data_IF_320841011079
#
_entry.id   IF_320841011079
#
_cell.length_a   1.000
_cell.length_b   1.000
_cell.length_c   1.000
_cell.angle_alpha   90.00
_cell.angle_beta   90.00
_cell.angle_gamma   90.00
#
_symmetry.space_group_name_H-M   'P 1'
#
loop_
_entity.id
_entity.type
_entity.pdbx_description
1 polymer ?
#
# COMPACT_ATOMS: atom_id res chain seq x y z
N UNK A 1 -4.46 -0.68 -13.37
CA UNK A 1 -5.20 0.85 -12.83
C UNK A 1 -4.25 1.87 -13.08
N UNK A 2 -4.37 3.48 -13.09
CA UNK A 2 -3.61 4.08 -13.36
C UNK A 2 -3.54 5.07 -11.82
N UNK A 3 -2.10 5.76 -11.60
CA UNK A 3 -2.25 6.69 -11.13
C UNK A 3 -2.43 8.24 -11.45
N UNK A 4 -3.41 8.41 -10.43
CA UNK A 4 -4.46 10.17 -10.55
C UNK A 4 -3.78 10.96 -9.84
N UNK A 5 -3.21 10.88 -8.72
CA UNK A 5 -2.69 11.57 -7.80
C UNK A 5 -2.00 11.24 -6.61
N UNK A 6 -0.73 12.07 -5.85
CA UNK A 6 0.00 11.38 -4.82
C UNK A 6 0.16 12.82 -4.33
N UNK A 7 0.16 12.21 -2.63
CA UNK A 7 0.21 13.19 -1.79
C UNK A 7 1.48 12.66 -0.49
N UNK A 8 2.51 13.51 -0.12
CA UNK A 8 3.58 13.09 0.99
C UNK A 8 2.97 12.76 1.89
N UNK A 9 1.50 13.32 2.10
CA UNK A 9 0.80 13.30 3.61
C UNK A 9 -0.39 13.89 3.51
N UNK A 10 -1.83 12.59 4.00
CA UNK A 10 -2.77 12.82 3.75
C UNK A 10 -3.45 12.62 5.26
N UNK A 11 -4.40 13.86 5.44
CA UNK A 11 -5.38 13.16 6.96
C UNK A 11 -6.45 12.26 6.26
N UNK A 12 -7.26 11.52 6.41
CA UNK A 12 -8.23 10.50 6.44
C UNK A 12 -9.04 10.94 7.41
N UNK A 13 -10.19 11.02 7.33
CA UNK A 13 -11.54 10.69 8.32
C UNK A 13 -11.49 9.21 8.49
N UNK A 14 -11.47 8.56 9.82
CA UNK A 14 -11.69 6.95 9.67
C UNK A 14 -12.96 7.42 10.54
N UNK A 15 -14.17 6.68 10.07
CA UNK A 15 -15.39 6.62 10.31
C UNK A 15 -15.54 5.08 10.38
N UNK A 16 -15.04 4.85 11.40
CA UNK A 16 -15.20 3.79 12.45
C UNK A 16 -16.61 3.55 13.25
N UNK A 17 -17.49 3.35 12.87
CA UNK A 17 -19.31 3.23 13.62
C UNK A 17 -18.97 3.34 15.20
N UNK A 18 -18.23 3.99 15.72
CA UNK A 18 -18.40 4.18 17.31
C UNK A 18 -17.78 4.99 17.84
N UNK A 19 -16.72 6.02 16.73
CA UNK A 19 -16.22 7.72 17.21
C UNK A 19 -15.83 8.07 15.69
N UNK A 20 -17.08 8.61 15.31
CA UNK A 20 -16.55 9.83 14.65
C UNK A 20 -15.44 10.67 14.77
N UNK A 21 -14.20 11.05 13.93
CA UNK A 21 -13.33 11.62 14.14
C UNK A 21 -12.04 11.16 14.46
N UNK A 22 -11.81 9.45 14.24
CA UNK A 22 -10.47 9.35 14.61
C UNK A 22 -9.78 9.63 12.57
N UNK A 23 -8.90 10.65 13.23
CA UNK A 23 -7.98 10.94 11.83
C UNK A 23 -6.73 10.81 11.80
N UNK A 24 -6.43 9.73 10.68
CA UNK A 24 -5.26 8.78 10.34
C UNK A 24 -4.71 9.73 9.57
N UNK A 25 -3.40 9.84 9.83
CA UNK A 25 -2.51 10.11 8.93
C UNK A 25 -1.36 9.11 8.07
N UNK A 26 -1.93 9.25 6.93
CA UNK A 26 -1.34 8.07 5.89
C UNK A 26 -0.55 9.04 4.97
N UNK A 27 1.28 8.82 5.16
CA UNK A 27 2.55 9.52 4.53
C UNK A 27 2.68 8.49 3.22
N UNK A 28 3.30 9.39 2.16
CA UNK A 28 2.83 8.87 1.31
C UNK A 28 2.10 7.87 0.36
N UNK A 29 0.65 8.59 0.44
CA UNK A 29 -0.60 8.32 -0.04
C UNK A 29 -0.38 8.41 -2.02
N UNK A 30 -0.52 7.22 -2.46
CA UNK A 30 -0.78 7.17 -3.99
C UNK A 30 -2.30 6.82 -4.06
N UNK A 31 -3.03 7.68 -4.81
CA UNK A 31 -4.39 7.31 -5.53
C UNK A 31 -4.22 6.41 -6.83
N UNK A 32 -4.75 5.26 -6.92
CA UNK A 32 -5.05 5.09 -7.91
C UNK A 32 -6.45 4.94 -8.45
N UNK A 33 -6.77 4.94 -10.09
CA UNK A 33 -8.15 4.40 -10.46
C UNK A 33 -8.35 3.08 -11.42
N UNK A 34 -9.23 2.33 -10.44
CA UNK A 34 -9.38 1.32 -11.06
C UNK A 34 -9.92 0.85 -12.23
N UNK A 35 -10.02 0.28 -13.79
CA UNK A 35 -11.16 0.10 -14.25
C UNK A 35 -12.84 0.38 -14.16
N UNK A 36 -12.97 -0.68 -12.60
CA UNK A 36 -14.32 -0.32 -12.03
C UNK A 36 -14.78 0.99 -11.78
N UNK A 37 -13.79 2.13 -12.07
CA UNK A 37 -14.16 3.31 -11.24
C UNK A 37 -14.19 3.67 -9.74
N UNK A 38 -13.88 2.19 -9.00
CA UNK A 38 -13.47 2.44 -7.53
C UNK A 38 -11.81 3.39 -7.66
N UNK A 39 -11.98 4.26 -6.77
CA UNK A 39 -10.44 4.41 -6.36
C UNK A 39 -9.51 3.32 -5.11
N UNK A 40 -8.86 3.21 -5.64
CA UNK A 40 -7.84 2.15 -4.81
C UNK A 40 -6.70 3.07 -4.90
N UNK A 41 -6.72 3.28 -3.34
CA UNK A 41 -5.14 3.68 -2.24
C UNK A 41 -4.35 3.15 -1.72
N UNK A 42 -3.16 3.74 -1.96
CA UNK A 42 -1.65 3.17 -1.79
C UNK A 42 -1.20 3.73 -0.65
N UNK A 43 -0.57 3.34 0.92
CA UNK A 43 0.13 4.36 1.78
C UNK A 43 0.72 3.76 2.63
N UNK A 44 1.55 4.77 3.17
CA UNK A 44 2.04 3.65 4.88
C UNK A 44 0.67 4.04 6.03
N UNK A 45 0.66 2.95 6.44
CA UNK A 45 -0.54 3.08 7.72
C UNK A 45 0.45 3.07 8.95
N UNK A 46 0.86 4.21 9.62
CA UNK A 46 1.57 4.06 10.84
C UNK A 46 0.66 3.54 11.94
N UNK A 47 1.11 2.20 11.99
CA UNK A 47 0.79 1.38 13.31
C UNK A 47 -0.73 0.76 13.58
N UNK A 48 -1.49 1.32 13.18
CA UNK A 48 -2.97 1.20 13.34
C UNK A 48 -4.04 0.14 12.52
N UNK A 49 -3.89 -1.19 12.94
CA UNK A 49 -4.36 -2.15 12.28
C UNK A 49 -5.68 -1.98 12.13
N UNK A 50 -6.39 -1.60 13.50
CA UNK A 50 -7.90 -1.49 13.18
C UNK A 50 -8.25 -0.06 12.07
N UNK A 51 -7.61 0.85 11.92
CA UNK A 51 -7.79 1.63 11.02
C UNK A 51 -7.27 1.00 9.34
N UNK A 52 -6.62 0.09 9.08
CA UNK A 52 -6.10 -0.57 8.20
C UNK A 52 -7.62 -1.42 7.50
N UNK A 53 -7.58 -2.09 8.53
CA UNK A 53 -8.96 -2.98 8.19
C UNK A 53 -10.06 -2.37 8.23
N UNK A 54 -10.26 -1.08 8.75
CA UNK A 54 -11.83 -0.79 8.44
C UNK A 54 -11.51 0.61 6.80
N UNK A 55 -10.22 0.99 6.46
CA UNK A 55 -9.98 1.39 5.49
C UNK A 55 -9.98 0.38 3.68
N UNK A 56 -9.71 -0.89 4.42
CA UNK A 56 -9.90 -1.62 3.28
C UNK A 56 -10.44 -2.48 3.12
N UNK A 57 -11.92 -2.39 4.03
CA UNK A 57 -13.33 -2.62 4.05
C UNK A 57 -14.24 -1.80 3.37
N UNK A 58 -13.95 0.00 3.41
CA UNK A 58 -14.34 0.68 2.87
C UNK A 58 -13.80 1.27 1.19
N UNK A 59 -12.43 0.97 1.02
CA UNK A 59 -11.60 1.39 -0.17
C UNK A 59 -11.33 0.39 -0.38
N UNK A 60 -10.48 0.37 -2.08
CA UNK A 60 -9.51 -1.05 -2.01
C UNK A 60 -8.41 -0.40 -1.58
N UNK A 61 -7.98 -0.78 -0.04
CA UNK A 61 -6.73 0.08 0.53
C UNK A 61 -5.75 -1.00 0.18
N UNK A 62 -4.60 -0.51 -0.09
CA UNK A 62 -3.62 -1.33 -0.14
C UNK A 62 -2.24 -0.97 1.12
N UNK A 63 -2.12 -1.12 2.05
CA UNK A 63 -1.54 -0.82 3.50
C UNK A 63 -0.38 -1.28 3.19
N UNK A 64 1.12 -0.47 3.15
CA UNK A 64 2.26 -0.79 3.45
C UNK A 64 3.18 -0.32 4.14
N UNK A 65 4.09 -0.99 4.63
CA UNK A 65 4.81 -0.13 5.70
C UNK A 65 5.65 1.32 4.94
N UNK A 66 6.04 1.81 5.81
CA UNK A 66 6.87 3.10 5.76
C UNK A 66 7.79 3.08 4.59
N UNK A 67 8.54 2.46 4.94
CA UNK A 67 9.67 1.97 3.79
C UNK A 67 9.38 1.65 2.12
N UNK A 68 8.44 0.67 2.28
CA UNK A 68 7.74 0.24 1.27
C UNK A 68 6.71 1.38 -0.18
N UNK A 69 6.58 2.40 1.48
CA UNK A 69 4.82 3.21 0.63
C UNK A 69 6.24 4.26 0.19
N UNK A 70 7.29 4.96 0.42
CA UNK A 70 8.14 5.61 0.34
C UNK A 70 8.74 5.92 -0.78
N UNK A 71 8.70 4.19 -0.84
CA UNK A 71 9.63 3.57 -2.48
C UNK A 71 8.79 3.68 -3.61
N UNK A 72 7.92 3.21 -3.40
CA UNK A 72 6.31 3.54 -4.02
C UNK A 72 5.63 4.65 -4.51
N UNK A 73 5.81 5.70 -3.65
CA UNK A 73 5.82 7.75 -3.73
C UNK A 73 6.33 7.38 -4.81
N UNK A 74 8.19 7.58 -4.35
CA UNK A 74 9.51 8.34 -5.24
C UNK A 74 9.03 7.47 -6.64
N UNK A 75 8.56 6.32 -6.57
CA UNK A 75 8.53 5.48 -8.36
C UNK A 75 7.28 6.00 -8.71
N UNK A 76 5.90 5.91 -8.44
CA UNK A 76 4.76 6.39 -8.67
C UNK A 76 5.14 7.98 -9.31
N UNK A 77 4.69 7.56 -10.84
CA UNK A 77 4.10 9.12 -11.63
C UNK A 77 2.86 9.28 -11.90
N UNK A 78 1.66 10.74 -11.73
CA UNK A 78 0.45 10.44 -12.02
C UNK A 78 0.59 10.14 -13.76
N UNK A 79 -0.38 9.34 -14.07
CA UNK A 79 -0.27 9.00 -15.79
C UNK A 79 0.04 7.34 -15.41
N UNK A 80 1.03 6.87 -14.81
CA UNK A 80 1.47 5.68 -14.62
C UNK A 80 0.24 4.06 -14.67
N UNK A 81 0.55 3.51 -15.02
CA UNK A 81 -0.45 2.11 -15.11
C UNK A 81 -0.05 1.16 -14.24
N UNK A 82 -0.24 1.00 -13.01
CA UNK A 82 0.23 -0.16 -12.21
C UNK A 82 -0.66 -0.96 -12.40
N UNK A 83 -0.13 -2.23 -12.39
CA UNK A 83 -1.03 -3.32 -12.32
C UNK A 83 -0.84 -4.50 -10.91
N UNK A 84 -1.93 -4.56 -10.00
CA UNK A 84 -1.80 -5.62 -8.68
C UNK A 84 -1.81 -7.12 -8.92
N UNK A 85 -1.17 -7.69 -8.89
CA UNK A 85 -1.25 -9.08 -9.41
C UNK A 85 -1.60 -10.04 -8.07
N UNK A 86 -2.40 -10.97 -7.76
CA UNK A 86 -2.24 -11.42 -6.28
C UNK A 86 -1.35 -12.71 -6.40
N UNK A 87 -0.70 -12.79 -7.14
CA UNK A 87 0.68 -13.67 -6.43
C UNK A 87 1.78 -12.99 -6.00
N UNK A 88 1.44 -13.57 -4.77
CA UNK A 88 2.88 -13.32 -4.00
C UNK A 88 3.89 -13.88 -4.84
N UNK A 89 4.51 -13.58 -5.35
CA UNK A 89 6.12 -13.87 -5.44
C UNK A 89 6.69 -13.82 -3.92
N UNK A 90 6.53 -15.32 -3.94
CA UNK A 90 7.46 -16.22 -3.06
C UNK A 90 8.65 -15.54 -3.03
N UNK A 91 9.38 -14.87 -2.12
CA UNK A 91 10.49 -14.40 -2.09
C UNK A 91 11.32 -15.61 -2.98
N UNK A 92 12.37 -15.59 -3.39
CA UNK A 92 12.80 -17.00 -4.19
C UNK A 92 13.82 -17.80 -2.56
N UNK A 93 13.28 -18.23 -2.06
CA UNK A 93 14.13 -19.27 -0.99
C UNK A 93 15.35 -19.00 -1.64
N UNK A 94 16.67 -18.44 -1.58
CA UNK A 94 17.50 -18.51 -1.87
C UNK A 94 18.15 -20.08 -1.54
N UNK A 95 18.12 -20.72 -2.60
CA UNK A 95 18.60 -22.17 -2.55
C UNK A 95 20.09 -21.79 -1.89
N UNK A 96 20.05 -22.46 -0.41
CA UNK A 96 21.26 -22.51 0.17
C UNK A 96 21.79 -23.42 -0.27
N UNK A 97 22.89 -22.44 -0.99
CA UNK A 97 24.38 -23.18 -2.03
C UNK A 97 25.38 -22.49 -1.70
N UNK A 98 25.97 -22.79 -1.05
CA UNK A 98 27.33 -22.67 -0.74
C UNK A 98 27.52 -23.89 -0.46
N UNK A 99 28.05 -24.77 -1.72
CA UNK A 99 28.97 -26.14 -2.27
C UNK A 99 30.18 -25.76 -1.50
N UNK A 100 30.63 -27.47 -1.69
CA UNK A 100 31.72 -27.90 -1.70
C UNK A 100 33.26 -28.05 -0.46
N UNK A 101 33.53 -29.32 0.00
CA UNK A 101 34.71 -29.48 0.58
C UNK A 101 34.82 -30.82 1.04
N UNK A 102 35.63 -31.95 0.58
CA UNK A 102 35.73 -33.21 0.64
C UNK A 102 36.79 -33.46 2.12
N UNK A 103 37.02 -34.95 2.74
CA UNK A 103 36.92 -35.22 3.67
C UNK A 103 36.79 -36.82 3.72
#
# INVERSE_FOLDING_TARGET
MKVVAKSTLKVLPLENGTRAGTEVKVPYLVQLSAPDRQPVYAGALAVDTKALAALSARSGWLGMNVADAKWFYARARAGDRIEITTTATARPATPDAVGDGGG
#
